data_IF_739383728389
#
_entry.id   IF_739383728389
#
_cell.length_a   1.000
_cell.length_b   1.000
_cell.length_c   1.000
_cell.angle_alpha   90.00
_cell.angle_beta   90.00
_cell.angle_gamma   90.00
#
_symmetry.space_group_name_H-M   'P 1'
#
loop_
_entity.id
_entity.type
_entity.pdbx_description
1 polymer ?
#
# COMPACT_ATOMS: atom_id res chain seq x y z
N UNK A 1 5.75 -37.70 -9.91
CA UNK A 1 5.49 -36.04 -9.71
C UNK A 1 5.43 -34.65 -10.82
N UNK A 2 5.96 -35.17 -11.83
CA UNK A 2 5.73 -34.38 -12.91
C UNK A 2 4.34 -34.17 -13.82
N UNK A 3 3.85 -35.06 -13.65
CA UNK A 3 2.15 -34.91 -14.42
C UNK A 3 1.15 -33.85 -13.77
N UNK A 4 1.49 -34.30 -12.52
CA UNK A 4 0.34 -32.90 -11.64
C UNK A 4 0.74 -31.56 -12.14
N UNK A 5 1.97 -30.99 -11.99
CA UNK A 5 2.88 -29.86 -12.20
C UNK A 5 2.07 -29.30 -13.80
N UNK A 6 2.15 -30.16 -14.64
CA UNK A 6 1.54 -30.23 -16.23
C UNK A 6 0.27 -29.52 -16.18
N UNK A 7 -0.61 -30.14 -15.47
CA UNK A 7 -2.07 -30.26 -15.17
C UNK A 7 -2.54 -29.21 -14.27
N UNK A 8 -2.13 -28.73 -13.57
CA UNK A 8 -1.75 -27.47 -12.45
C UNK A 8 -1.57 -26.29 -13.56
N UNK A 9 -0.56 -26.35 -14.37
CA UNK A 9 -0.14 -25.76 -15.05
C UNK A 9 -0.88 -25.09 -16.23
N UNK A 10 -1.46 -25.92 -16.70
CA UNK A 10 -2.67 -25.62 -17.63
C UNK A 10 -3.71 -25.49 -17.19
N UNK A 11 -4.68 -26.04 -16.47
CA UNK A 11 -5.53 -25.72 -15.63
C UNK A 11 -5.81 -23.97 -15.53
N UNK A 12 -4.47 -23.69 -14.58
CA UNK A 12 -4.15 -22.16 -13.99
C UNK A 12 -3.80 -21.10 -14.97
N UNK A 13 -2.98 -21.37 -15.78
CA UNK A 13 -2.73 -20.70 -17.19
C UNK A 13 -4.03 -20.15 -17.98
N UNK A 14 -4.73 -21.39 -18.08
CA UNK A 14 -6.47 -21.12 -18.80
C UNK A 14 -7.09 -20.83 -18.37
N UNK A 15 -7.26 -20.95 -17.29
CA UNK A 15 -7.74 -19.84 -15.86
C UNK A 15 -7.47 -18.42 -16.07
N UNK A 16 -6.08 -18.52 -15.53
CA UNK A 16 -5.62 -17.23 -15.73
C UNK A 16 -5.76 -16.38 -16.96
N UNK A 17 -5.51 -16.63 -18.04
CA UNK A 17 -5.85 -16.21 -19.79
C UNK A 17 -7.43 -15.93 -19.65
N UNK A 18 -8.19 -17.26 -19.60
CA UNK A 18 -9.77 -16.89 -19.56
C UNK A 18 -10.35 -15.52 -18.72
N UNK A 19 -9.37 -15.58 -17.24
CA UNK A 19 -9.95 -13.93 -16.55
C UNK A 19 -9.43 -13.41 -16.83
N UNK A 20 -8.23 -12.93 -17.21
CA UNK A 20 -7.51 -11.57 -17.87
C UNK A 20 -8.16 -11.50 -19.06
N UNK A 21 -8.73 -12.26 -19.84
CA UNK A 21 -9.78 -11.73 -21.34
C UNK A 21 -11.15 -11.03 -21.04
N UNK A 22 -11.66 -12.19 -20.09
CA UNK A 22 -13.10 -12.32 -19.34
C UNK A 22 -13.19 -10.50 -18.70
N UNK A 23 -11.95 -10.41 -17.53
CA UNK A 23 -12.45 -9.32 -16.79
C UNK A 23 -12.49 -8.00 -17.85
N UNK A 24 -11.97 -7.26 -18.56
CA UNK A 24 -11.75 -6.29 -19.44
C UNK A 24 -13.27 -6.86 -20.02
N UNK A 25 -13.73 -7.28 -20.90
CA UNK A 25 -14.97 -8.04 -21.08
C UNK A 25 -15.75 -7.38 -20.65
N UNK A 26 -16.14 -7.96 -19.64
CA UNK A 26 -17.23 -7.97 -18.39
C UNK A 26 -17.36 -6.84 -18.41
N UNK A 27 -16.35 -5.79 -18.21
CA UNK A 27 -16.10 -4.51 -17.61
C UNK A 27 -16.20 -3.54 -19.09
N UNK A 28 -16.32 -4.02 -19.85
CA UNK A 28 -16.28 -3.04 -21.10
C UNK A 28 -17.79 -2.09 -21.49
N UNK A 29 -18.92 -2.88 -20.63
CA UNK A 29 -20.22 -2.55 -20.47
C UNK A 29 -20.35 -1.61 -18.81
N UNK A 30 -19.69 -1.81 -18.51
CA UNK A 30 -19.97 -0.63 -17.37
C UNK A 30 -19.58 0.15 -17.14
N UNK A 31 -20.28 1.06 -16.65
CA UNK A 31 -20.05 2.38 -16.69
C UNK A 31 -18.45 2.81 -16.17
N UNK A 32 -17.70 3.83 -16.62
CA UNK A 32 -16.34 4.26 -15.84
C UNK A 32 -15.95 4.33 -14.30
N UNK A 33 -17.22 5.21 -13.77
CA UNK A 33 -16.86 5.11 -12.55
C UNK A 33 -17.60 3.95 -11.74
N UNK A 34 -18.23 3.19 -12.40
CA UNK A 34 -18.43 1.83 -11.54
C UNK A 34 -16.92 0.63 -11.67
N UNK A 35 -16.46 1.12 -12.53
CA UNK A 35 -15.61 0.26 -13.49
C UNK A 35 -14.02 0.90 -12.35
N UNK A 36 -14.19 1.70 -11.82
CA UNK A 36 -13.13 2.70 -10.79
C UNK A 36 -13.25 2.39 -9.70
N UNK A 37 -14.61 2.03 -9.03
CA UNK A 37 -15.18 1.43 -7.88
C UNK A 37 -14.85 0.25 -7.55
N UNK A 38 -14.49 -0.64 -8.08
CA UNK A 38 -14.03 -2.30 -8.41
C UNK A 38 -12.99 -1.93 -8.01
N UNK A 39 -12.15 -1.21 -9.14
CA UNK A 39 -10.38 -1.36 -9.24
C UNK A 39 -10.14 -0.99 -7.36
N UNK A 40 -10.39 0.18 -7.50
CA UNK A 40 -10.49 0.93 -6.13
C UNK A 40 -10.47 0.22 -4.82
N UNK A 41 -12.06 -0.64 -4.65
CA UNK A 41 -11.95 -1.55 -3.51
C UNK A 41 -11.26 -3.40 -3.97
N UNK A 42 -10.30 -3.08 -5.10
CA UNK A 42 -10.06 -4.12 -5.16
C UNK A 42 -8.22 -3.91 -4.21
N UNK A 43 -7.93 -2.74 -4.73
CA UNK A 43 -6.81 -2.68 -4.01
C UNK A 43 -6.35 -2.10 -2.72
N UNK A 44 -7.97 -1.67 -2.68
CA UNK A 44 -8.47 -1.30 -0.56
C UNK A 44 -8.62 -2.78 0.04
N UNK A 45 -9.07 -3.89 -0.73
CA UNK A 45 -9.06 -5.35 -0.03
C UNK A 45 -7.74 -6.06 -0.15
N UNK A 46 -6.52 -5.65 -1.29
CA UNK A 46 -5.07 -6.34 -1.85
C UNK A 46 -4.15 -5.15 -0.44
N UNK A 47 -4.72 -4.46 0.06
CA UNK A 47 -4.02 -3.39 0.91
C UNK A 47 -3.77 -4.20 2.50
N UNK A 48 -5.10 -4.11 2.86
CA UNK A 48 -5.66 -4.93 3.88
C UNK A 48 -5.35 -5.95 4.26
N UNK A 49 -5.61 -7.57 3.32
CA UNK A 49 -4.88 -8.54 3.56
C UNK A 49 -2.97 -8.44 3.65
N UNK A 50 -3.10 -7.25 2.44
CA UNK A 50 -1.35 -7.55 2.74
C UNK A 50 -0.27 -7.21 3.90
N UNK A 51 -1.44 -6.36 4.61
CA UNK A 51 -1.37 -5.57 6.22
C UNK A 51 -1.61 -6.83 7.03
N UNK A 52 -2.67 -7.20 6.92
CA UNK A 52 -2.86 -8.32 7.81
C UNK A 52 -2.36 -9.75 8.15
N UNK A 53 -1.70 -10.43 7.01
CA UNK A 53 -0.52 -11.27 6.41
C UNK A 53 0.55 -11.06 7.28
N UNK A 54 1.37 -9.15 7.08
CA UNK A 54 2.59 -8.92 7.69
C UNK A 54 2.30 -8.93 9.50
N UNK A 55 1.15 -8.17 9.86
CA UNK A 55 1.26 -8.22 11.07
C UNK A 55 1.05 -9.58 12.15
N UNK A 56 0.20 -10.50 10.95
CA UNK A 56 0.62 -12.06 11.60
C UNK A 56 2.17 -12.61 11.43
N UNK A 57 2.92 -12.19 10.68
CA UNK A 57 4.53 -12.51 10.66
C UNK A 57 4.66 -12.19 11.73
N UNK A 58 5.21 -10.38 12.23
CA UNK A 58 5.52 -9.67 12.80
C UNK A 58 5.20 -10.66 14.15
N UNK A 59 4.32 -10.63 14.59
CA UNK A 59 3.38 -11.28 15.30
C UNK A 59 4.13 -12.79 16.19
N UNK A 60 4.45 -13.69 14.66
CA UNK A 60 5.41 -14.47 14.76
C UNK A 60 7.25 -14.77 15.46
N UNK A 61 7.17 -13.53 14.76
CA UNK A 61 8.87 -13.06 14.77
C UNK A 61 9.16 -12.43 16.39
N UNK A 62 7.98 -11.91 16.95
CA UNK A 62 8.16 -11.76 18.28
C UNK A 62 7.77 -12.81 19.23
N UNK A 63 7.27 -13.49 18.96
CA UNK A 63 6.82 -15.15 19.51
C UNK A 63 8.42 -15.83 19.70
N UNK A 64 9.05 -15.56 18.67
CA UNK A 64 10.42 -16.21 18.39
C UNK A 64 11.65 -14.90 19.09
N UNK A 65 11.43 -13.79 19.46
CA UNK A 65 12.80 -13.08 20.14
C UNK A 65 13.00 -12.33 19.17
N UNK A 66 12.41 -12.02 17.77
CA UNK A 66 12.59 -11.19 17.09
C UNK A 66 12.11 -9.82 17.23
N UNK A 67 13.16 -8.96 17.20
CA UNK A 67 11.84 -7.71 18.29
C UNK A 67 12.02 -6.57 16.51
N UNK A 68 10.68 -6.27 16.70
CA UNK A 68 9.87 -5.64 14.73
C UNK A 68 11.45 -4.11 15.21
N UNK A 69 11.39 -4.00 13.97
CA UNK A 69 12.38 -2.43 13.23
C UNK A 69 13.63 -3.35 13.27
N UNK A 70 14.15 -4.34 13.63
CA UNK A 70 16.00 -4.79 14.27
C UNK A 70 16.22 -5.50 12.89
N UNK A 71 15.25 -6.20 11.86
CA UNK A 71 15.76 -7.08 10.65
C UNK A 71 15.05 -6.91 9.26
N UNK A 72 15.63 -6.68 8.61
CA UNK A 72 15.76 -6.41 7.20
C UNK A 72 14.69 -7.22 6.10
N UNK A 73 14.18 -8.38 6.86
CA UNK A 73 13.44 -9.81 6.42
C UNK A 73 12.06 -9.30 5.66
N UNK A 74 11.31 -8.48 7.01
CA UNK A 74 10.36 -7.79 5.94
C UNK A 74 10.51 -6.81 5.01
N UNK A 75 11.87 -6.18 4.32
CA UNK A 75 12.02 -5.49 3.21
C UNK A 75 11.09 -5.70 2.07
N UNK A 76 10.77 -6.78 1.82
CA UNK A 76 10.22 -6.93 0.30
C UNK A 76 8.73 -6.78 -0.03
N UNK A 77 7.82 -6.47 1.55
CA UNK A 77 6.67 -6.30 1.45
C UNK A 77 6.78 -4.50 0.95
N UNK A 78 7.83 -3.64 1.12
CA UNK A 78 7.73 -2.52 0.75
C UNK A 78 7.40 -1.88 -0.59
N UNK A 79 8.06 -2.86 -1.65
CA UNK A 79 7.26 -2.63 -2.88
C UNK A 79 5.69 -2.61 -3.02
N UNK A 80 5.02 -3.87 -2.61
CA UNK A 80 3.61 -3.88 -2.72
C UNK A 80 3.12 -2.65 -2.04
N UNK A 81 3.13 -2.40 -0.87
CA UNK A 81 3.27 -1.01 -0.10
C UNK A 81 2.96 0.02 -0.43
N UNK A 82 3.95 0.19 -1.30
CA UNK A 82 4.28 1.40 -2.16
C UNK A 82 3.57 1.70 -3.66
N UNK A 83 3.52 0.18 -3.99
CA UNK A 83 2.25 0.27 -5.38
C UNK A 83 1.15 0.42 -5.21
N UNK A 84 0.22 -0.10 -3.65
CA UNK A 84 -1.03 0.55 -3.36
C UNK A 84 -1.09 1.46 -2.56
N UNK A 85 0.03 2.27 -2.26
CA UNK A 85 -0.23 3.54 -1.42
C UNK A 85 -1.23 4.58 -2.61
N UNK A 86 -1.20 4.54 -3.30
CA UNK A 86 -2.60 5.52 -4.38
C UNK A 86 -4.17 5.30 -3.93
N UNK A 87 -4.27 3.78 -3.30
CA UNK A 87 -5.74 3.73 -3.45
C UNK A 87 -5.98 3.78 -1.95
N UNK A 88 -4.57 4.01 -0.96
CA UNK A 88 -4.82 4.81 0.30
C UNK A 88 -5.09 5.71 0.10
N UNK A 89 -3.97 6.55 -0.15
CA UNK A 89 -4.72 8.10 -0.56
C UNK A 89 -6.27 8.67 -1.01
N UNK A 90 -6.58 7.63 -2.29
CA UNK A 90 -7.75 7.66 -2.85
C UNK A 90 -9.17 7.75 -1.54
N UNK A 91 -8.90 6.80 -0.78
CA UNK A 91 -9.94 7.09 0.40
C UNK A 91 -10.02 8.49 0.93
N UNK A 92 -9.35 9.30 0.98
CA UNK A 92 -9.14 11.04 1.76
C UNK A 92 -10.24 11.48 0.73
N UNK A 93 -10.88 11.54 -0.77
CA UNK A 93 -11.17 12.20 -1.35
C UNK A 93 -12.81 12.02 -1.09
N UNK A 94 -13.12 10.64 -0.27
CA UNK A 94 -14.42 10.34 0.06
C UNK A 94 -14.71 11.15 1.04
N UNK A 95 -16.24 12.21 0.73
CA UNK A 95 -16.41 12.94 1.95
C UNK A 95 -17.08 12.37 3.59
N UNK A 96 -17.51 10.85 3.51
CA UNK A 96 -18.22 10.21 4.76
C UNK A 96 -17.04 10.61 5.79
N UNK A 97 -17.53 10.66 6.93
CA UNK A 97 -16.81 10.84 8.42
C UNK A 97 -16.23 9.49 8.12
N UNK A 98 -17.12 7.93 8.39
CA UNK A 98 -16.58 6.63 8.58
C UNK A 98 -15.57 5.88 7.39
N UNK A 99 -15.24 6.58 6.01
CA UNK A 99 -14.46 6.49 5.61
C UNK A 99 -13.05 7.49 5.58
N UNK A 100 -13.18 8.67 6.25
CA UNK A 100 -12.05 8.89 6.73
C UNK A 100 -11.53 8.47 8.20
N UNK A 101 -12.11 7.89 8.55
CA UNK A 101 -11.82 6.99 10.24
C UNK A 101 -10.88 5.54 9.87
N UNK A 102 -11.13 5.37 8.71
CA UNK A 102 -11.01 4.33 8.28
C UNK A 102 -9.77 4.50 7.33
N UNK A 103 -9.24 5.59 6.91
CA UNK A 103 -8.34 6.19 6.31
C UNK A 103 -7.17 6.36 7.22
N UNK A 104 -7.63 6.74 8.45
CA UNK A 104 -6.59 7.04 9.51
C UNK A 104 -6.29 5.68 10.40
N UNK A 105 -6.87 4.86 10.07
CA UNK A 105 -6.66 3.47 11.24
C UNK A 105 -5.73 2.93 10.03
N UNK A 106 -5.87 2.69 9.17
CA UNK A 106 -5.22 2.17 7.64
C UNK A 106 -3.76 2.94 7.68
N UNK A 107 -3.82 3.52 7.27
CA UNK A 107 -2.64 4.80 7.27
C UNK A 107 -1.81 4.64 8.94
N UNK A 108 -2.29 4.55 9.85
CA UNK A 108 -1.51 4.15 10.84
C UNK A 108 -0.92 3.01 10.57
N UNK A 109 -1.74 1.75 10.72
CA UNK A 109 -1.27 0.43 10.27
C UNK A 109 0.21 0.57 8.97
N UNK A 110 -0.53 1.05 8.20
CA UNK A 110 0.52 1.20 6.47
C UNK A 110 1.88 2.01 7.07
N UNK A 111 1.93 3.04 7.88
CA UNK A 111 3.10 3.88 8.20
C UNK A 111 3.79 2.65 9.15
N UNK A 112 2.88 2.20 9.96
CA UNK A 112 3.70 0.71 10.73
C UNK A 112 4.75 -0.16 10.46
N UNK A 113 3.55 -0.64 9.41
CA UNK A 113 4.67 -1.96 8.55
C UNK A 113 5.68 -0.71 7.90
N UNK A 114 5.26 -0.19 6.75
CA UNK A 114 6.38 0.29 6.59
C UNK A 114 8.29 0.73 7.21
N UNK A 115 7.37 1.27 8.28
CA UNK A 115 8.76 1.62 9.11
C UNK A 115 9.42 0.26 9.30
N UNK A 116 8.82 -0.65 9.59
CA UNK A 116 9.33 -2.35 9.80
C UNK A 116 9.88 -2.77 8.21
N UNK A 117 9.69 -2.28 7.59
CA UNK A 117 10.33 -2.43 6.03
C UNK A 117 11.99 -2.02 6.09
N UNK A 118 12.14 -0.98 6.56
CA UNK A 118 13.39 0.02 6.89
C UNK A 118 13.94 0.16 5.39
N UNK A 119 12.84 0.16 4.45
CA UNK A 119 13.45 0.79 3.26
C UNK A 119 13.54 2.22 2.53
N UNK A 120 14.55 2.42 2.85
CA UNK A 120 15.05 4.11 2.62
C UNK A 120 14.54 4.38 1.41
N UNK A 121 14.39 3.48 0.00
CA UNK A 121 14.04 3.75 -1.34
C UNK A 121 12.55 3.60 -1.42
N UNK A 122 11.55 2.70 -0.67
CA UNK A 122 10.37 2.97 -0.24
C UNK A 122 9.89 3.99 0.27
N UNK A 123 9.98 4.97 1.40
CA UNK A 123 9.59 6.54 2.09
C UNK A 123 10.02 7.11 0.71
N UNK A 124 10.61 7.46 0.12
CA UNK A 124 11.70 8.32 -1.19
C UNK A 124 9.88 7.66 -2.12
N UNK A 125 9.76 6.71 -2.53
CA UNK A 125 8.68 6.48 -3.54
C UNK A 125 7.59 6.92 -3.15
N UNK A 126 6.88 6.52 -2.19
CA UNK A 126 5.90 7.12 -0.94
C UNK A 126 5.75 8.57 -1.05
N UNK A 127 6.98 9.19 -0.90
CA UNK A 127 6.45 10.59 -0.99
C UNK A 127 6.61 10.98 -2.37
N UNK A 128 7.41 10.62 -3.53
CA UNK A 128 7.23 11.20 -5.03
C UNK A 128 5.40 10.76 -5.08
N UNK A 129 5.35 9.37 -5.16
CA UNK A 129 3.58 8.77 -5.25
C UNK A 129 2.49 10.04 -4.50
N UNK A 130 2.84 10.29 -3.45
CA UNK A 130 1.84 11.25 -2.75
C UNK A 130 1.84 12.74 -2.95
N UNK A 131 3.34 13.49 -3.34
CA UNK A 131 3.48 14.46 -4.21
C UNK A 131 2.71 14.56 -5.75
N UNK A 132 2.74 13.70 -6.42
CA UNK A 132 1.76 13.06 -7.57
C UNK A 132 0.61 13.07 -7.30
N UNK A 133 0.15 12.37 -6.34
CA UNK A 133 -1.00 12.37 -6.48
C UNK A 133 -1.58 13.37 -5.83
N UNK A 134 -1.17 14.13 -4.83
CA UNK A 134 -1.66 15.76 -4.50
C UNK A 134 -1.58 17.03 -4.95
N UNK A 135 -0.60 16.49 -6.49
CA UNK A 135 -0.58 17.76 -7.41
C UNK A 135 -2.13 17.46 -8.35
N UNK A 136 -2.15 16.11 -8.90
CA UNK A 136 -3.14 15.39 -9.77
C UNK A 136 -4.67 15.57 -9.02
N UNK A 137 -4.64 15.79 -7.88
CA UNK A 137 -5.78 15.91 -7.05
C UNK A 137 -6.24 17.52 -6.30
N UNK A 138 -5.59 17.93 -7.00
CA UNK A 138 -5.56 19.93 -6.29
C UNK A 138 -5.51 19.81 -5.03
N UNK A 139 -4.85 18.99 -3.95
CA UNK A 139 -4.99 18.92 -2.58
C UNK A 139 -3.92 19.84 -2.17
N UNK A 140 -3.92 20.63 -2.25
CA UNK A 140 -2.62 22.09 -1.70
C UNK A 140 -2.73 21.76 -0.15
N UNK A 141 -3.61 21.83 0.48
CA UNK A 141 -3.70 21.48 1.70
C UNK A 141 -2.73 20.95 1.98
N UNK A 142 -3.19 19.68 1.55
CA UNK A 142 -2.25 18.59 2.83
C UNK A 142 -0.56 18.31 2.09
N UNK A 143 -0.37 19.01 0.71
CA UNK A 143 1.12 18.76 0.38
C UNK A 143 1.73 20.43 1.37
N UNK A 144 1.01 21.42 1.76
CA UNK A 144 1.05 22.27 2.55
C UNK A 144 2.21 21.94 3.95
N UNK A 145 1.01 21.28 4.37
CA UNK A 145 0.72 20.06 5.87
C UNK A 145 2.02 19.00 5.80
N UNK A 146 2.06 18.39 4.75
CA UNK A 146 3.37 17.87 4.67
C UNK A 146 4.72 18.33 4.38
N UNK A 147 4.74 19.15 3.95
CA UNK A 147 5.68 20.24 3.70
C UNK A 147 6.40 20.84 5.23
N UNK A 148 5.19 21.14 5.73
CA UNK A 148 5.56 21.62 7.22
C UNK A 148 6.03 20.45 8.01
N UNK A 149 5.58 19.15 8.03
CA UNK A 149 5.60 18.17 8.92
C UNK A 149 7.22 17.92 8.54
N UNK A 150 7.65 17.63 7.14
CA UNK A 150 9.08 17.16 6.65
C UNK A 150 10.45 18.23 6.85
N UNK A 151 9.79 19.76 7.34
CA UNK A 151 10.64 20.92 7.46
C UNK A 151 10.95 20.79 8.91
N UNK A 152 9.74 21.02 9.70
CA UNK A 152 10.15 20.56 11.33
C UNK A 152 11.01 19.14 11.22
N UNK A 153 10.54 17.65 10.96
CA UNK A 153 11.35 16.47 11.18
C UNK A 153 13.11 16.64 10.65
N UNK A 154 13.23 18.00 9.74
CA UNK A 154 14.45 18.22 9.23
C UNK A 154 15.14 18.96 10.00
N UNK A 155 14.54 20.02 10.60
CA UNK A 155 15.05 20.71 11.80
C UNK A 155 15.61 19.92 13.02
N UNK A 156 14.52 19.22 13.35
CA UNK A 156 14.74 18.02 14.75
C UNK A 156 16.12 17.26 14.28
N UNK A 157 16.09 16.70 13.24
CA UNK A 157 17.49 15.88 12.96
C UNK A 157 18.67 16.61 12.61
N UNK A 158 18.55 17.74 12.50
CA UNK A 158 19.27 18.77 12.12
C UNK A 158 19.79 19.23 13.92
N UNK A 159 19.14 19.49 14.52
CA UNK A 159 19.44 19.94 15.92
C UNK A 159 19.92 18.63 16.57
N UNK A 160 19.38 17.48 16.61
CA UNK A 160 19.89 16.30 16.98
C UNK A 160 21.36 15.91 16.07
N UNK A 161 21.78 16.18 15.29
CA UNK A 161 22.90 15.89 14.40
C UNK A 161 23.92 16.90 15.35
N UNK A 162 23.57 17.64 15.90
CA UNK A 162 24.55 18.91 16.36
C UNK A 162 25.53 18.07 17.56
N UNK A 163 26.99 18.14 17.77
CA UNK A 163 27.36 17.83 18.79
C UNK A 163 27.48 18.31 20.20
#
# INVERSE_FOLDING_TARGET
MKESFKEFENTVLEGFLLYTLLIPVLLKDEKKETVAKIVLFSFLTSLGLRSLVEIVFYIQDYSRGVMPFTNYDHRHISDSMVFLFPALLNIWLFRKTSLKLAFFALSAVYLFLMLGTLSRGAWLAVLVVGVLWAILNRQWKLMGIGAAILVIAGVLVYHSAKP
#
